data_IF_893195324164
#
_entry.id   IF_893195324164
#
_cell.length_a   1.000
_cell.length_b   1.000
_cell.length_c   1.000
_cell.angle_alpha   90.00
_cell.angle_beta   90.00
_cell.angle_gamma   90.00
#
_symmetry.space_group_name_H-M   'P 1'
#
loop_
_entity.id
_entity.type
_entity.pdbx_description
1 polymer ?
#
# COMPACT_ATOMS: atom_id res chain seq x y z
N UNK A 1 29.17 7.29 2.50
CA UNK A 1 28.43 6.51 3.34
C UNK A 1 29.03 5.27 3.88
N UNK A 2 29.96 5.41 5.49
CA UNK A 2 30.01 4.13 5.69
C UNK A 2 29.66 2.82 5.79
N UNK A 3 30.34 2.10 4.99
CA UNK A 3 29.25 0.68 5.30
C UNK A 3 30.27 0.17 6.02
N UNK A 4 29.22 -0.15 7.38
CA UNK A 4 29.57 -1.09 8.52
C UNK A 4 29.16 -2.82 8.12
N UNK A 5 30.03 -4.00 8.77
CA UNK A 5 29.63 -4.93 8.61
C UNK A 5 28.40 -4.92 9.94
N UNK A 6 27.08 -5.85 9.54
CA UNK A 6 26.38 -6.17 10.28
C UNK A 6 26.49 -6.27 11.60
N UNK A 7 27.16 -7.19 12.06
CA UNK A 7 28.25 -7.84 12.78
C UNK A 7 29.15 -6.49 14.20
N UNK A 8 29.18 -5.80 13.51
CA UNK A 8 29.56 -4.92 14.38
C UNK A 8 28.72 -3.39 14.74
N UNK A 9 27.02 -3.53 14.57
CA UNK A 9 26.17 -3.00 14.62
C UNK A 9 25.69 -2.77 16.70
N UNK A 10 25.70 -2.36 17.11
CA UNK A 10 25.47 -1.99 18.65
C UNK A 10 24.29 -2.04 19.06
N UNK A 11 23.90 -2.00 20.02
CA UNK A 11 22.80 -1.49 20.59
C UNK A 11 22.35 -0.03 20.30
N UNK A 12 23.24 0.74 20.48
CA UNK A 12 22.98 3.00 19.98
C UNK A 12 22.37 2.56 18.58
N UNK A 13 23.47 1.95 18.12
CA UNK A 13 23.19 2.37 16.49
C UNK A 13 22.04 2.35 15.45
N UNK A 14 21.16 1.78 15.93
CA UNK A 14 19.66 1.72 15.70
C UNK A 14 18.32 2.27 16.37
N UNK A 15 18.72 2.27 17.40
CA UNK A 15 18.01 3.46 18.04
C UNK A 15 18.28 5.20 17.61
N UNK A 16 19.95 5.18 17.38
CA UNK A 16 20.11 6.72 16.64
C UNK A 16 19.41 6.67 15.79
N UNK A 17 19.49 5.84 14.67
CA UNK A 17 19.06 6.39 13.48
C UNK A 17 17.38 6.22 13.11
N UNK A 18 16.66 5.34 14.52
CA UNK A 18 15.25 5.32 14.17
C UNK A 18 14.80 7.22 14.80
N UNK A 19 15.01 7.42 16.03
CA UNK A 19 14.92 8.63 16.60
C UNK A 19 15.29 9.95 15.63
N UNK A 20 16.30 9.81 14.51
CA UNK A 20 16.56 11.16 13.62
C UNK A 20 15.75 11.08 12.37
N UNK A 21 14.70 9.85 12.60
CA UNK A 21 13.64 9.62 11.38
C UNK A 21 12.31 10.04 12.35
N UNK A 22 12.29 9.62 13.43
CA UNK A 22 11.67 10.21 14.65
C UNK A 22 10.60 11.46 14.56
N UNK A 23 12.05 12.27 14.84
CA UNK A 23 12.42 13.93 14.78
C UNK A 23 11.35 14.96 13.34
N UNK A 24 11.69 14.07 12.62
CA UNK A 24 10.97 14.81 11.36
C UNK A 24 9.49 14.12 11.15
N UNK A 25 9.08 13.94 11.81
CA UNK A 25 7.48 13.82 12.01
C UNK A 25 7.04 12.30 11.79
N UNK A 26 7.87 11.56 11.15
CA UNK A 26 7.71 10.01 10.50
C UNK A 26 7.72 9.10 11.20
N UNK A 27 7.05 8.97 12.62
CA UNK A 27 6.79 8.01 13.44
C UNK A 27 6.40 6.43 12.75
N UNK A 28 5.65 6.18 12.53
CA UNK A 28 5.09 5.01 11.66
C UNK A 28 6.33 5.06 10.70
N UNK A 29 6.77 5.37 9.43
CA UNK A 29 8.13 4.72 9.08
C UNK A 29 9.12 4.45 9.78
N UNK A 30 9.31 5.03 11.00
CA UNK A 30 10.45 4.55 12.28
C UNK A 30 10.15 3.09 12.70
N UNK A 31 9.11 3.17 13.28
CA UNK A 31 8.40 1.73 13.57
C UNK A 31 8.39 0.56 12.38
N UNK A 32 8.35 1.31 11.11
CA UNK A 32 7.80 0.14 9.79
C UNK A 32 9.95 -0.20 9.66
N UNK A 33 10.83 0.26 9.68
CA UNK A 33 12.16 0.56 9.67
C UNK A 33 12.60 -0.60 10.68
N UNK A 34 12.09 0.04 12.09
CA UNK A 34 12.78 -0.93 13.25
C UNK A 34 12.12 -2.09 13.02
N UNK A 35 10.93 -2.72 12.32
CA UNK A 35 10.56 -3.92 12.15
C UNK A 35 11.42 -4.69 11.20
N UNK A 36 12.02 -4.16 10.18
CA UNK A 36 12.49 -4.58 8.99
C UNK A 36 14.24 -4.56 9.53
N UNK A 37 14.75 -4.06 10.53
CA UNK A 37 15.93 -4.22 11.23
C UNK A 37 15.87 -5.12 11.84
N UNK A 38 14.53 -5.39 12.66
CA UNK A 38 14.90 -6.85 13.43
C UNK A 38 14.74 -8.25 12.51
N UNK A 39 13.53 -8.12 11.41
CA UNK A 39 13.91 -8.99 10.06
C UNK A 39 14.84 -9.28 9.67
N UNK A 40 15.86 -8.42 9.63
CA UNK A 40 17.68 -8.49 8.79
C UNK A 40 18.39 -9.08 10.02
N UNK A 41 18.19 -8.68 11.26
CA UNK A 41 19.13 -9.22 11.96
C UNK A 41 18.71 -10.42 12.11
N UNK A 42 17.13 -10.79 12.55
CA UNK A 42 16.79 -12.59 12.62
C UNK A 42 17.77 -13.45 11.66
N UNK A 43 17.11 -12.97 9.92
CA UNK A 43 18.16 -13.09 9.26
C UNK A 43 19.47 -13.70 9.62
N UNK A 44 20.23 -12.41 9.50
CA UNK A 44 21.57 -12.99 9.87
C UNK A 44 22.25 -13.43 11.08
N UNK A 45 21.09 -13.73 11.63
CA UNK A 45 21.66 -14.67 12.96
C UNK A 45 21.56 -15.91 12.61
N UNK A 46 20.48 -16.55 12.03
CA UNK A 46 20.21 -17.88 11.27
C UNK A 46 21.26 -18.38 10.05
N UNK A 47 22.13 -17.54 9.77
CA UNK A 47 23.37 -17.28 8.44
C UNK A 47 24.39 -17.42 9.68
N UNK A 48 24.46 -16.88 11.13
CA UNK A 48 25.48 -16.83 12.12
C UNK A 48 26.36 -15.62 11.19
N UNK A 49 25.72 -15.05 10.48
CA UNK A 49 26.21 -13.17 10.22
C UNK A 49 26.24 -12.25 11.17
N UNK A 50 25.70 -12.51 12.72
CA UNK A 50 25.31 -11.82 13.79
C UNK A 50 24.78 -12.71 14.74
N UNK A 51 25.69 -12.38 15.84
CA UNK A 51 25.32 -13.19 17.04
C UNK A 51 23.45 -12.60 18.04
N UNK A 52 23.42 -11.25 17.67
CA UNK A 52 22.29 -10.75 18.37
C UNK A 52 21.25 -9.98 17.75
N UNK A 53 19.92 -9.86 17.73
CA UNK A 53 19.76 -9.12 17.36
C UNK A 53 19.06 -7.84 18.11
N UNK A 54 20.12 -6.24 18.04
CA UNK A 54 20.00 -5.46 18.71
C UNK A 54 18.68 -4.62 18.64
N UNK A 55 17.14 -5.16 17.93
CA UNK A 55 16.32 -4.48 17.60
C UNK A 55 15.50 -4.82 18.75
N UNK A 56 15.61 -5.74 19.39
CA UNK A 56 15.16 -6.45 20.87
C UNK A 56 14.84 -5.48 22.16
N UNK A 57 15.96 -5.03 22.31
CA UNK A 57 16.27 -3.60 23.01
C UNK A 57 15.36 -2.40 23.13
N UNK A 58 14.91 -1.92 21.82
CA UNK A 58 14.37 -1.15 21.69
C UNK A 58 12.77 -0.74 22.05
N UNK A 59 12.26 -1.97 22.72
CA UNK A 59 10.88 -2.23 23.31
C UNK A 59 10.91 -0.68 23.98
N UNK A 60 10.32 0.19 23.30
CA UNK A 60 9.54 1.96 24.37
C UNK A 60 10.74 2.72 23.99
N UNK A 61 11.67 2.14 22.87
CA UNK A 61 13.01 3.49 23.40
C UNK A 61 12.14 4.23 21.81
N UNK A 62 11.35 4.37 20.86
CA UNK A 62 10.70 5.12 20.33
C UNK A 62 9.54 5.63 20.62
N UNK A 63 8.66 6.72 20.86
CA UNK A 63 7.25 6.90 20.73
C UNK A 63 6.00 6.12 19.90
N UNK A 64 5.54 6.14 20.65
CA UNK A 64 4.36 4.56 19.86
C UNK A 64 3.21 6.24 19.10
N UNK A 65 3.18 5.34 17.32
CA UNK A 65 2.40 6.05 16.25
C UNK A 65 0.95 6.36 17.29
N UNK A 66 0.58 7.67 16.74
CA UNK A 66 -0.42 8.32 17.52
C UNK A 66 -1.56 7.57 16.63
N UNK A 67 -2.26 6.60 16.52
CA UNK A 67 -3.50 5.60 15.47
C UNK A 67 -4.63 6.66 15.01
N UNK A 68 -4.29 6.86 13.83
CA UNK A 68 -5.29 7.99 13.07
C UNK A 68 -6.07 6.82 12.22
N UNK A 69 -7.30 6.64 12.68
CA UNK A 69 -7.54 5.79 12.06
C UNK A 69 -8.81 6.45 10.24
N UNK A 70 -8.42 5.84 9.61
CA UNK A 70 -9.18 7.07 7.87
C UNK A 70 -10.56 6.34 7.35
N UNK A 71 -11.22 6.41 8.37
CA UNK A 71 -12.51 6.21 8.40
C UNK A 71 -12.95 6.32 6.96
N UNK A 72 -13.90 5.79 6.58
CA UNK A 72 -14.44 6.17 5.33
C UNK A 72 -16.05 6.96 4.91
N UNK A 73 -15.75 8.06 4.00
CA UNK A 73 -16.34 9.40 3.97
C UNK A 73 -17.89 8.84 4.04
N UNK A 74 -18.56 9.18 4.87
CA UNK A 74 -20.20 8.34 5.30
C UNK A 74 -21.36 9.74 4.59
N UNK A 75 -20.77 11.00 5.10
CA UNK A 75 -21.08 11.90 4.08
C UNK A 75 -21.48 11.94 2.92
N UNK A 76 -22.42 12.43 2.45
CA UNK A 76 -23.09 12.59 1.04
C UNK A 76 -21.97 13.72 0.23
N UNK A 77 -22.21 14.88 1.01
CA UNK A 77 -21.67 15.98 0.32
C UNK A 77 -20.21 15.76 0.42
N UNK A 78 -19.65 15.22 1.96
CA UNK A 78 -18.32 14.99 1.50
C UNK A 78 -17.67 14.09 0.16
N UNK A 79 -18.32 13.16 0.34
CA UNK A 79 -18.51 12.16 -0.93
C UNK A 79 -18.47 13.05 -2.10
N UNK A 80 -19.67 13.84 -2.62
CA UNK A 80 -19.92 14.66 -3.77
C UNK A 80 -18.93 15.32 -3.58
N UNK A 81 -18.19 16.25 -3.13
CA UNK A 81 -16.86 16.52 -3.36
C UNK A 81 -15.23 15.68 -3.57
N UNK A 82 -15.48 14.34 -2.92
CA UNK A 82 -14.05 13.65 -3.14
C UNK A 82 -14.77 13.37 -4.79
N UNK A 83 -15.24 13.47 -5.07
CA UNK A 83 -15.67 12.85 -6.71
C UNK A 83 -15.80 13.85 -7.73
N UNK A 84 -16.15 15.02 -7.34
CA UNK A 84 -15.62 16.20 -7.83
C UNK A 84 -14.27 16.44 -8.17
N UNK A 85 -13.46 16.47 -6.82
CA UNK A 85 -12.01 16.63 -7.37
C UNK A 85 -11.28 15.51 -7.84
N UNK A 86 -11.82 14.05 -7.85
CA UNK A 86 -11.36 13.04 -9.34
C UNK A 86 -12.00 13.52 -10.96
N UNK A 87 -13.26 14.18 -10.94
CA UNK A 87 -13.05 14.25 -12.39
C UNK A 87 -12.48 15.50 -12.36
N UNK A 88 -11.94 16.62 -12.09
CA UNK A 88 -11.24 17.69 -12.34
C UNK A 88 -9.68 17.15 -12.03
N UNK A 89 -9.14 16.19 -11.62
CA UNK A 89 -7.79 15.72 -11.74
C UNK A 89 -7.31 15.83 -13.30
N UNK A 90 -6.02 16.69 -13.60
CA UNK A 90 -5.76 16.97 -14.71
C UNK A 90 -4.55 16.06 -14.48
N UNK A 91 -3.82 15.07 -13.98
CA UNK A 91 -2.75 14.83 -13.85
C UNK A 91 -2.39 13.59 -14.98
N UNK A 92 -1.47 12.67 -15.08
CA UNK A 92 -1.15 11.39 -15.84
C UNK A 92 -2.22 10.70 -17.03
N UNK A 93 -2.70 10.65 -17.88
CA UNK A 93 -3.65 9.74 -18.00
C UNK A 93 -4.29 8.32 -17.82
N UNK A 94 -3.29 7.56 -17.41
CA UNK A 94 -3.50 6.86 -16.51
C UNK A 94 -4.12 6.67 -15.13
N UNK A 95 -3.03 7.74 -14.44
CA UNK A 95 -3.95 8.38 -12.80
C UNK A 95 -5.20 9.02 -13.00
N UNK A 96 -5.48 10.16 -14.17
CA UNK A 96 -6.71 10.19 -14.33
C UNK A 96 -7.88 9.19 -14.45
N UNK A 97 -7.28 8.01 -15.45
CA UNK A 97 -8.42 6.92 -15.81
C UNK A 97 -8.78 6.05 -14.18
N UNK A 98 -7.75 5.38 -13.45
CA UNK A 98 -7.79 4.70 -12.73
C UNK A 98 -8.38 5.50 -11.87
N UNK A 99 -8.28 6.95 -11.29
CA UNK A 99 -9.26 7.59 -10.50
C UNK A 99 -10.38 7.87 -10.45
N UNK A 100 -11.09 7.75 -11.85
CA UNK A 100 -12.78 7.65 -12.40
C UNK A 100 -12.73 6.16 -12.26
N UNK A 101 -12.16 5.15 -12.45
CA UNK A 101 -13.07 3.68 -12.19
C UNK A 101 -12.91 3.48 -10.33
N UNK A 102 -11.96 3.86 -10.10
CA UNK A 102 -11.48 3.33 -8.71
C UNK A 102 -13.20 3.90 -7.43
N UNK A 103 -13.76 4.62 -7.80
CA UNK A 103 -15.20 4.79 -7.52
C UNK A 103 -16.14 3.76 -7.58
N UNK A 104 -16.17 3.16 -9.39
CA UNK A 104 -17.29 2.34 -9.77
C UNK A 104 -16.94 0.91 -9.45
N UNK A 105 -15.84 0.12 -9.19
CA UNK A 105 -14.95 -0.76 -9.15
C UNK A 105 -14.56 -1.12 -7.58
N UNK A 106 -14.24 -0.07 -6.63
CA UNK A 106 -13.29 -0.34 -5.11
C UNK A 106 -12.36 -1.38 -5.46
N UNK A 107 -11.50 -1.54 -6.42
CA UNK A 107 -10.63 -2.57 -6.61
C UNK A 107 -9.42 -2.11 -5.60
N UNK A 108 -8.57 -2.81 -5.20
CA UNK A 108 -7.10 -1.96 -4.48
C UNK A 108 -6.25 -1.15 -5.31
N UNK A 109 -5.85 0.01 -5.18
CA UNK A 109 -4.74 0.85 -6.12
C UNK A 109 -3.88 -0.22 -6.52
N UNK A 110 -3.38 -1.54 -5.84
CA UNK A 110 -2.22 -2.26 -6.58
C UNK A 110 -3.23 -3.09 -7.57
N UNK A 111 -4.60 -3.54 -7.65
CA UNK A 111 -4.99 -4.69 -8.20
C UNK A 111 -5.49 -3.62 -9.57
N UNK A 112 -5.68 -2.39 -9.30
CA UNK A 112 -6.52 -1.63 -10.58
C UNK A 112 -4.94 -1.07 -11.44
N UNK A 113 -3.72 -1.17 -10.49
CA UNK A 113 -2.56 -0.71 -11.47
C UNK A 113 -1.43 -1.23 -12.36
N UNK A 114 -1.95 -2.71 -11.93
CA UNK A 114 -1.71 -3.85 -12.33
C UNK A 114 -2.97 -4.46 -13.22
N UNK A 115 -3.77 -4.28 -14.15
CA UNK A 115 -4.74 -4.16 -14.91
C UNK A 115 -3.75 -4.93 -15.93
N UNK A 116 -4.94 -6.04 -16.78
CA UNK A 116 -4.61 -6.56 -17.57
C UNK A 116 -5.98 -6.72 -18.82
N UNK A 117 -5.64 -6.27 -20.26
CA UNK A 117 -6.53 -5.80 -20.95
C UNK A 117 -7.35 -7.75 -21.03
N UNK A 118 -6.70 -8.55 -21.20
CA UNK A 118 -6.67 -9.69 -21.19
C UNK A 118 -8.09 -10.38 -19.72
N UNK A 119 -8.17 -9.69 -18.54
CA UNK A 119 -8.49 -9.59 -17.63
C UNK A 119 -10.51 -8.66 -17.81
N UNK A 120 -10.71 -7.72 -18.77
CA UNK A 120 -11.80 -7.23 -18.92
C UNK A 120 -12.37 -8.15 -20.04
N UNK A 121 -13.55 -8.13 -19.79
CA UNK A 121 -14.71 -8.87 -20.40
C UNK A 121 -15.80 -7.69 -20.38
N UNK A 122 -15.07 -6.73 -21.40
CA UNK A 122 -16.33 -5.62 -21.99
C UNK A 122 -17.81 -5.97 -22.20
N UNK A 123 -17.86 -7.40 -23.14
CA UNK A 123 -19.12 -8.01 -23.62
C UNK A 123 -20.18 -8.59 -22.55
N UNK A 124 -19.11 -8.94 -21.62
CA UNK A 124 -19.62 -9.85 -20.17
C UNK A 124 -20.26 -8.56 -19.30
N UNK A 125 -19.39 -7.01 -19.24
CA UNK A 125 -19.33 -6.10 -18.51
C UNK A 125 -18.89 -7.08 -17.06
N UNK A 126 -17.51 -7.52 -17.53
CA UNK A 126 -16.33 -8.32 -16.15
C UNK A 126 -15.41 -8.18 -16.10
N UNK A 127 -14.42 -7.67 -14.72
CA UNK A 127 -13.69 -7.68 -14.67
C UNK A 127 -12.52 -8.70 -13.77
N UNK A 128 -11.89 -9.99 -14.48
CA UNK A 128 -11.63 -10.99 -13.48
C UNK A 128 -9.77 -11.04 -13.22
N UNK A 129 -10.04 -10.65 -12.02
CA UNK A 129 -8.22 -10.60 -11.29
C UNK A 129 -7.70 -11.70 -10.82
N UNK A 130 -7.00 -12.48 -11.58
CA UNK A 130 -5.97 -13.30 -10.77
C UNK A 130 -6.22 -13.84 -9.80
N UNK A 131 -5.74 -15.21 -9.40
CA UNK A 131 -5.46 -15.31 -8.22
C UNK A 131 -4.02 -14.73 -7.71
N UNK A 132 -2.54 -14.42 -8.49
CA UNK A 132 -1.90 -14.29 -8.22
C UNK A 132 -1.51 -12.58 -7.90
N UNK A 133 -2.64 -12.16 -8.53
CA UNK A 133 -2.24 -10.60 -8.53
C UNK A 133 -3.36 -10.06 -6.87
N UNK A 134 -3.53 -11.11 -6.01
CA UNK A 134 -4.72 -10.98 -5.32
C UNK A 134 -3.76 -11.07 -4.15
N UNK A 135 -4.06 -10.36 -2.91
CA UNK A 135 -2.88 -10.56 -1.69
C UNK A 135 -3.85 -11.79 -0.91
N UNK A 136 -4.63 -12.08 -1.32
CA UNK A 136 -5.06 -13.69 -0.53
C UNK A 136 -5.38 -14.65 -1.50
N UNK A 137 -4.34 -15.75 -1.34
CA UNK A 137 -4.18 -17.09 -2.19
C UNK A 137 -5.89 -17.62 -1.92
N UNK A 138 -6.32 -17.45 -3.48
CA UNK A 138 -7.31 -17.81 -3.53
C UNK A 138 -8.92 -17.60 -2.74
N UNK A 139 -9.20 -16.42 -2.95
CA UNK A 139 -10.93 -16.40 -2.23
C UNK A 139 -11.73 -15.46 -3.70
N UNK A 140 -11.99 -16.35 -4.69
CA UNK A 140 -13.08 -15.79 -5.59
C UNK A 140 -13.76 -14.97 -4.54
N UNK A 141 -13.73 -13.42 -5.13
CA UNK A 141 -14.54 -12.18 -4.41
C UNK A 141 -15.57 -12.87 -4.29
N UNK A 142 -16.44 -12.86 -2.74
CA UNK A 142 -17.82 -13.36 -2.94
C UNK A 142 -18.77 -12.38 -2.93
N UNK A 143 -18.24 -11.14 -3.08
CA UNK A 143 -18.16 -9.97 -4.10
C UNK A 143 -18.10 -9.98 -5.80
N UNK A 144 -18.70 -11.44 -6.68
CA UNK A 144 -19.00 -11.24 -7.51
C UNK A 144 -20.70 -10.17 -7.52
N UNK A 145 -20.68 -9.05 -7.38
CA UNK A 145 -21.73 -8.23 -8.06
C UNK A 145 -20.72 -7.49 -9.63
N UNK A 146 -21.03 -8.56 -10.71
CA UNK A 146 -20.31 -7.85 -11.83
C UNK A 146 -19.90 -6.32 -11.43
N UNK A 147 -18.84 -5.94 -12.06
CA UNK A 147 -18.46 -4.21 -11.98
C UNK A 147 -18.66 -4.14 -13.40
N UNK A 148 -20.31 -3.84 -13.47
CA UNK A 148 -20.92 -3.49 -14.41
C UNK A 148 -20.02 -1.99 -14.97
N UNK A 149 -19.08 -2.27 -15.52
CA UNK A 149 -18.70 -0.86 -16.23
C UNK A 149 -19.52 -0.49 -17.27
N UNK A 150 -20.66 0.64 -17.14
CA UNK A 150 -21.69 1.47 -17.83
C UNK A 150 -21.11 1.99 -19.07
N UNK A 151 -20.46 1.14 -19.73
CA UNK A 151 -19.79 2.04 -20.96
C UNK A 151 -21.02 1.85 -21.81
N UNK A 152 -22.82 1.96 -21.52
CA UNK A 152 -23.76 2.34 -22.46
C UNK A 152 -23.24 4.21 -22.99
N UNK A 153 -23.55 3.84 -24.46
CA UNK A 153 -23.54 5.07 -25.27
C UNK A 153 -22.49 5.93 -25.26
N UNK A 154 -21.32 5.79 -26.00
CA UNK A 154 -20.56 6.32 -27.56
C UNK A 154 -20.18 5.76 -28.40
N UNK A 155 -21.81 5.15 -28.89
CA UNK A 155 -21.86 4.82 -30.59
C UNK A 155 -20.88 5.53 -31.50
N UNK A 156 -20.52 4.53 -32.29
CA UNK A 156 -19.66 5.47 -33.69
C UNK A 156 -18.63 6.68 -33.82
N UNK A 157 -17.74 6.60 -33.54
CA UNK A 157 -17.21 7.81 -34.36
C UNK A 157 -15.26 7.46 -34.08
N UNK A 158 -15.14 6.54 -34.48
CA UNK A 158 -13.48 6.78 -34.91
C UNK A 158 -13.75 6.02 -36.44
#
# INVERSE_FOLDING_TARGET
>A
MLSRPISSLNAPDVPQMLQKIEARGAVDSADQIKQQCGRIFRFAMSIQWAERDVTTDLKGALSSPVEVHRAAITNPHQLGGLLQAIRSYTGHPYAVAALKLSPMVFLRLGELRSAEWSEIKLDAAEWIIPAEKTKMKSKVHPFIERVIVAASNRSHRF
#
